data_IF_519529481297
#
_entry.id   IF_519529481297
#
_cell.length_a   1.000
_cell.length_b   1.000
_cell.length_c   1.000
_cell.angle_alpha   90.00
_cell.angle_beta   90.00
_cell.angle_gamma   90.00
#
_symmetry.space_group_name_H-M   'P 1'
#
loop_
_entity.id
_entity.type
_entity.pdbx_description
1 polymer ?
#
# COMPACT_ATOMS: atom_id res chain seq x y z
N UNK A 1 -8.40 4.13 3.49
CA UNK A 1 -6.80 4.48 3.12
C UNK A 1 -7.04 3.90 1.31
N UNK A 2 -6.17 5.16 0.64
CA UNK A 2 -6.97 5.17 -0.46
C UNK A 2 -5.56 4.35 -1.55
N UNK A 3 -6.13 4.16 -2.43
CA UNK A 3 -5.45 2.89 -3.40
C UNK A 3 -5.27 3.78 -4.69
N UNK A 4 -3.94 4.12 -5.34
CA UNK A 4 -3.61 4.76 -6.19
C UNK A 4 -2.74 3.61 -6.93
N UNK A 5 -3.13 3.74 -8.50
CA UNK A 5 -2.43 3.01 -9.36
C UNK A 5 -1.29 2.97 -9.53
N UNK A 6 -0.37 2.69 -10.30
CA UNK A 6 0.61 2.71 -10.93
C UNK A 6 0.83 3.85 -11.75
N UNK A 7 0.49 3.83 -12.73
CA UNK A 7 0.35 5.04 -13.27
C UNK A 7 0.07 6.10 -12.66
N UNK A 8 -1.10 6.38 -11.67
CA UNK A 8 -1.40 7.64 -10.59
C UNK A 8 -2.75 7.93 -11.54
N UNK A 9 -3.57 7.16 -12.15
CA UNK A 9 -4.74 7.60 -13.14
C UNK A 9 -5.56 7.16 -12.60
N UNK A 10 -5.86 6.06 -11.43
CA UNK A 10 -7.11 5.06 -10.74
C UNK A 10 -6.62 5.53 -9.27
N UNK A 11 -7.67 5.93 -8.51
CA UNK A 11 -7.49 6.16 -7.21
C UNK A 11 -8.81 5.79 -6.68
N UNK A 12 -8.91 5.05 -5.61
CA UNK A 12 -10.05 3.42 -5.69
C UNK A 12 -9.42 3.70 -3.80
N UNK A 13 -11.03 3.24 -2.94
CA UNK A 13 -11.44 3.30 -1.86
C UNK A 13 -11.02 1.65 -1.33
N UNK A 14 -9.69 1.37 -0.10
CA UNK A 14 -8.95 0.16 -0.47
C UNK A 14 -10.62 -0.94 0.05
N UNK A 15 -11.31 -0.03 1.20
CA UNK A 15 -12.20 -0.65 2.10
C UNK A 15 -13.86 -1.08 0.87
N UNK A 16 -13.52 -1.05 0.08
CA UNK A 16 -14.86 -1.16 -1.01
C UNK A 16 -14.27 -1.42 -2.33
N UNK A 17 -13.35 -2.45 -2.57
CA UNK A 17 -12.95 -3.30 -3.81
C UNK A 17 -12.20 -3.93 -3.62
N UNK A 18 -12.04 -5.03 -4.26
CA UNK A 18 -11.66 -6.58 -4.30
C UNK A 18 -10.40 -6.02 -4.95
N UNK A 19 -9.02 -6.71 -4.43
CA UNK A 19 -7.77 -6.56 -5.41
C UNK A 19 -7.18 -7.97 -5.80
N UNK A 20 -7.10 -8.26 -6.75
CA UNK A 20 -6.54 -9.81 -6.77
C UNK A 20 -5.25 -9.42 -7.75
N UNK A 21 -4.65 -10.16 -7.50
CA UNK A 21 -3.21 -10.52 -8.71
C UNK A 21 -3.83 -11.10 -9.52
N UNK A 22 -3.14 -10.71 -11.25
CA UNK A 22 -3.77 -11.89 -11.92
C UNK A 22 -3.27 -11.88 -13.02
N UNK A 23 -1.83 -12.81 -13.40
CA UNK A 23 -0.85 -13.00 -14.21
C UNK A 23 0.47 -12.00 -13.78
N UNK A 24 0.79 -10.84 -14.82
CA UNK A 24 1.28 -9.92 -14.18
C UNK A 24 0.43 -8.46 -14.26
N UNK A 25 -0.66 -8.82 -13.59
CA UNK A 25 -1.25 -7.59 -13.61
C UNK A 25 -1.83 -7.38 -11.89
N UNK A 26 -2.21 -6.93 -11.46
CA UNK A 26 -3.10 -6.12 -10.30
C UNK A 26 -4.03 -5.41 -10.65
N UNK A 27 -5.07 -6.19 -10.44
CA UNK A 27 -6.19 -5.78 -10.76
C UNK A 27 -7.62 -4.99 -9.63
N UNK A 28 -8.37 -4.69 -9.71
CA UNK A 28 -9.08 -4.02 -8.72
C UNK A 28 -10.70 -4.01 -9.42
N UNK A 29 -11.78 -4.62 -8.39
CA UNK A 29 -12.94 -4.55 -8.43
C UNK A 29 -13.99 -3.27 -8.13
N UNK A 30 -14.11 -2.71 -8.70
CA UNK A 30 -15.12 -1.55 -7.99
C UNK A 30 -16.12 -0.78 -8.90
N UNK A 31 -17.69 -1.58 -8.16
CA UNK A 31 -19.01 -0.68 -8.57
C UNK A 31 -19.13 -1.68 -10.08
N UNK A 32 -18.66 -3.11 -10.07
CA UNK A 32 -18.88 -3.76 -11.11
C UNK A 32 -17.98 -3.66 -12.52
N UNK A 33 -17.16 -2.80 -12.37
CA UNK A 33 -15.92 -2.42 -12.62
C UNK A 33 -14.60 -2.66 -12.81
N UNK A 34 -13.70 -3.27 -13.40
CA UNK A 34 -11.94 -3.77 -13.77
C UNK A 34 -11.15 -2.65 -13.42
N UNK A 35 -10.43 -2.27 -12.49
CA UNK A 35 -9.39 -1.47 -13.14
C UNK A 35 -7.86 -1.98 -13.24
N UNK A 36 -7.07 -1.80 -14.01
CA UNK A 36 -5.78 -2.00 -13.71
C UNK A 36 -5.06 -0.89 -12.71
N UNK A 37 -4.81 -1.81 -11.47
CA UNK A 37 -3.87 -1.29 -10.57
C UNK A 37 -1.98 -0.84 -10.97
N UNK A 38 -1.86 -2.31 -11.64
CA UNK A 38 -0.65 -2.15 -11.90
C UNK A 38 0.09 -3.32 -12.86
N UNK A 39 1.03 -3.00 -13.24
CA UNK A 39 1.65 -4.10 -14.41
C UNK A 39 2.77 -4.31 -14.00
N UNK A 40 3.26 -5.41 -14.44
CA UNK A 40 4.92 -5.78 -13.58
C UNK A 40 5.10 -6.45 -14.72
N UNK A 41 6.64 -6.56 -15.00
CA UNK A 41 7.54 -7.64 -15.52
C UNK A 41 7.21 -9.16 -15.44
N UNK A 42 6.68 -9.53 -14.23
CA UNK A 42 6.47 -10.93 -13.90
C UNK A 42 5.52 -11.23 -12.61
N UNK A 43 5.15 -12.73 -13.11
CA UNK A 43 3.63 -12.41 -12.04
C UNK A 43 4.31 -12.57 -10.45
N UNK A 44 5.51 -12.89 -10.02
CA UNK A 44 6.08 -12.77 -8.67
C UNK A 44 6.22 -11.55 -8.30
N UNK A 45 6.58 -10.06 -9.26
CA UNK A 45 6.61 -8.96 -9.17
C UNK A 45 4.77 -8.30 -8.53
N UNK A 46 4.03 -8.75 -9.70
CA UNK A 46 2.10 -8.24 -9.77
C UNK A 46 2.40 -8.80 -8.08
N UNK A 47 2.38 -9.97 -7.42
CA UNK A 47 1.80 -10.75 -6.45
C UNK A 47 2.78 -10.24 -5.47
N UNK A 48 3.81 -9.98 -5.51
CA UNK A 48 4.83 -8.88 -4.52
C UNK A 48 4.38 -7.32 -4.15
N UNK A 49 3.42 -6.87 -4.99
CA UNK A 49 3.19 -5.47 -4.96
C UNK A 49 1.80 -5.40 -4.51
N UNK A 50 1.18 -7.06 -4.58
CA UNK A 50 -0.44 -6.91 -4.16
C UNK A 50 0.11 -7.58 -2.25
N UNK A 51 0.97 -7.90 -1.79
CA UNK A 51 1.11 -8.24 -0.48
C UNK A 51 1.59 -7.32 -0.02
N UNK A 52 2.55 -5.97 -1.16
CA UNK A 52 3.05 -4.80 0.19
C UNK A 52 1.85 -3.68 0.37
N UNK A 53 0.66 -4.03 -0.45
CA UNK A 53 -0.70 -3.59 -0.50
C UNK A 53 -0.94 -3.58 1.17
N UNK A 54 -1.49 -5.41 1.02
CA UNK A 54 -2.17 -6.00 2.34
C UNK A 54 -1.10 -5.83 3.76
N UNK A 55 0.48 -5.70 3.23
CA UNK A 55 1.28 -5.38 4.57
C UNK A 55 0.78 -4.31 5.30
N UNK A 56 0.55 -3.19 4.12
CA UNK A 56 0.34 -1.51 4.43
C UNK A 56 -1.02 -1.82 5.15
N UNK A 57 -1.97 -2.03 4.85
CA UNK A 57 -2.77 -1.98 5.14
C UNK A 57 -2.89 -2.78 6.90
N UNK A 58 -3.03 -4.17 6.91
CA UNK A 58 -2.70 -5.23 7.70
C UNK A 58 -1.83 -4.38 9.08
N UNK A 59 -0.40 -4.38 8.49
CA UNK A 59 0.21 -3.81 8.95
C UNK A 59 0.76 -2.07 9.94
N UNK A 60 -0.32 -1.79 9.78
CA UNK A 60 -0.23 -0.29 10.76
C UNK A 60 -0.36 -0.58 12.19
N UNK A 61 0.30 -0.06 12.39
CA UNK A 61 0.70 0.12 13.87
C UNK A 61 -0.36 0.52 14.76
N UNK A 62 -0.73 -0.60 15.57
CA UNK A 62 -1.68 -0.21 16.47
C UNK A 62 -1.00 0.52 17.43
N UNK A 63 0.13 1.24 17.22
CA UNK A 63 0.89 1.85 18.46
C UNK A 63 0.47 2.74 19.06
N UNK A 64 -0.74 3.34 18.73
CA UNK A 64 -1.55 4.50 18.69
C UNK A 64 -2.09 5.02 20.24
N UNK A 65 -2.00 3.47 20.95
CA UNK A 65 -2.36 3.51 22.12
C UNK A 65 -1.66 3.88 22.72
N UNK A 66 -1.60 4.32 23.72
CA UNK A 66 -0.43 4.56 25.17
C UNK A 66 0.78 4.24 24.71
N UNK A 67 1.60 5.03 23.75
CA UNK A 67 2.92 5.08 23.67
C UNK A 67 3.11 6.33 23.67
N UNK A 68 4.91 6.59 24.02
CA UNK A 68 5.01 8.07 23.80
C UNK A 68 5.65 7.47 21.81
N UNK A 69 5.03 7.87 20.90
CA UNK A 69 4.91 7.85 20.08
C UNK A 69 5.57 7.99 19.10
N UNK A 70 6.74 9.16 19.52
CA UNK A 70 7.19 9.88 18.99
C UNK A 70 8.13 8.98 17.85
N UNK A 71 9.06 8.28 18.59
CA UNK A 71 9.74 7.80 17.66
C UNK A 71 9.42 6.58 17.17
N UNK A 72 8.26 6.02 17.55
CA UNK A 72 7.80 4.71 16.87
C UNK A 72 7.17 4.90 15.90
N UNK A 73 6.54 6.46 15.40
CA UNK A 73 6.07 6.39 14.22
C UNK A 73 6.78 7.06 13.95
N UNK A 74 7.85 7.87 13.77
CA UNK A 74 8.91 8.20 12.90
C UNK A 74 9.16 6.70 12.04
N UNK A 75 9.58 5.79 12.68
CA UNK A 75 10.24 4.68 11.93
C UNK A 75 8.93 4.19 11.32
N UNK A 76 7.46 3.76 11.84
CA UNK A 76 6.52 3.36 10.93
C UNK A 76 6.38 4.53 9.72
N UNK A 77 6.63 5.38 10.04
CA UNK A 77 6.00 6.37 8.53
C UNK A 77 7.45 6.30 7.61
N UNK A 78 8.80 6.06 7.75
CA UNK A 78 10.01 5.65 7.11
C UNK A 78 9.41 4.47 6.52
N UNK A 79 8.80 3.60 7.37
CA UNK A 79 8.47 2.57 6.23
C UNK A 79 7.27 2.48 5.47
N UNK A 80 6.61 2.89 5.90
CA UNK A 80 5.50 3.36 4.92
C UNK A 80 5.87 3.98 3.56
N UNK A 81 6.08 5.05 3.63
CA UNK A 81 7.23 5.75 2.44
C UNK A 81 7.79 4.88 1.61
N UNK A 82 8.75 3.44 2.12
CA UNK A 82 9.73 2.67 1.66
C UNK A 82 8.44 1.38 0.66
N UNK A 83 7.30 1.28 1.27
CA UNK A 83 6.01 0.72 0.76
C UNK A 83 4.88 1.42 0.13
N UNK A 84 5.72 2.84 -0.28
CA UNK A 84 4.88 3.70 -1.22
C UNK A 84 3.95 3.95 -0.36
N UNK A 85 3.84 4.55 0.46
CA UNK A 85 2.80 5.11 0.83
C UNK A 85 2.70 6.49 1.52
N UNK A 86 2.17 7.15 1.01
CA UNK A 86 2.05 8.71 1.70
C UNK A 86 1.22 9.08 3.08
N UNK A 87 1.68 9.66 3.49
CA UNK A 87 0.56 9.87 4.93
C UNK A 87 0.45 11.54 4.90
N UNK A 88 -0.72 12.34 5.42
CA UNK A 88 -0.94 13.21 5.68
C UNK A 88 -0.97 13.76 6.73
N UNK A 89 0.45 13.50 7.72
CA UNK A 89 -0.12 14.09 8.87
C UNK A 89 0.26 15.09 9.35
N UNK A 90 -0.52 16.06 9.91
CA UNK A 90 0.01 17.15 10.32
C UNK A 90 0.17 17.35 11.48
N UNK A 91 -0.53 16.32 12.32
CA UNK A 91 -0.24 16.41 13.54
C UNK A 91 0.23 15.35 14.01
N UNK A 92 -0.09 14.41 15.44
CA UNK A 92 -0.04 13.14 15.68
C UNK A 92 -1.35 12.24 15.48
N UNK A 93 -1.30 11.54 14.36
CA UNK A 93 -2.63 11.51 14.26
C UNK A 93 -3.21 10.21 15.03
N UNK A 94 -4.75 9.83 14.77
CA UNK A 94 -5.40 8.88 15.73
C UNK A 94 -4.85 7.70 14.69
N UNK A 95 -4.98 6.44 14.98
CA UNK A 95 -4.92 5.17 14.21
C UNK A 95 -5.84 5.50 12.92
N UNK A 96 -6.93 5.76 13.21
CA UNK A 96 -8.46 5.59 12.53
C UNK A 96 -7.68 7.14 11.25
N UNK A 97 -7.66 8.42 11.87
CA UNK A 97 -6.73 9.27 10.84
C UNK A 97 -5.32 8.84 9.88
N UNK A 98 -4.95 8.03 10.86
CA UNK A 98 -3.55 6.94 10.05
C UNK A 98 -4.16 6.54 8.74
N UNK A 99 -5.20 5.76 9.07
CA UNK A 99 -5.75 4.70 8.08
C UNK A 99 -6.60 5.56 7.29
N UNK A 100 -7.63 6.46 7.30
CA UNK A 100 -8.26 7.47 6.37
C UNK A 100 -7.40 7.86 5.74
N UNK A 101 -6.44 8.75 6.08
CA UNK A 101 -5.57 9.21 5.25
C UNK A 101 -4.41 9.14 4.59
N UNK A 102 -3.80 7.65 5.22
CA UNK A 102 -3.06 7.02 4.20
C UNK A 102 -3.27 7.14 2.64
N UNK A 103 -2.16 6.68 1.74
CA UNK A 103 -2.97 6.54 0.74
C UNK A 103 -1.63 5.67 0.02
N UNK A 104 -1.54 4.39 -0.75
CA UNK A 104 -0.95 3.46 -1.04
C UNK A 104 -0.90 3.72 -2.35
N UNK A 105 0.31 4.02 -2.95
CA UNK A 105 0.44 4.00 -4.94
C UNK A 105 1.53 2.49 -5.09
N UNK A 106 0.74 1.98 -5.91
CA UNK A 106 1.57 0.74 -6.46
C UNK A 106 2.91 1.63 -6.77
N UNK A 107 3.89 0.62 -6.37
CA UNK A 107 5.04 0.79 -7.19
C UNK A 107 4.95 0.68 -8.68
N UNK A 108 6.11 1.46 -9.14
CA UNK A 108 7.10 0.93 -10.45
C UNK A 108 7.91 -0.35 -10.67
N UNK A 109 7.40 -0.82 -11.58
CA UNK A 109 8.28 -2.29 -11.54
C UNK A 109 9.69 -2.55 -10.99
N UNK A 110 10.74 -1.33 -11.47
CA UNK A 110 12.14 -1.07 -10.87
C UNK A 110 11.97 -1.54 -9.70
N UNK A 111 10.61 -0.80 -8.91
CA UNK A 111 11.09 -0.61 -7.31
C UNK A 111 10.53 -1.60 -6.88
N UNK A 112 10.26 -2.81 -7.42
CA UNK A 112 9.52 -4.40 -6.45
C UNK A 112 10.55 -4.78 -6.78
N UNK A 113 11.23 -5.63 -5.35
CA UNK A 113 12.38 -6.34 -5.63
C UNK A 113 11.75 -7.93 -5.32
N UNK A 114 12.27 -8.79 -5.46
CA UNK A 114 11.64 -10.17 -5.86
C UNK A 114 13.05 -11.55 -5.08
N UNK A 115 12.58 -11.55 -3.71
CA UNK A 115 14.15 -12.03 -3.32
C UNK A 115 13.90 -13.39 -3.19
N UNK A 116 15.01 -13.59 -3.96
CA UNK A 116 14.87 -15.10 -4.31
C UNK A 116 15.58 -16.02 -3.45
N UNK A 117 15.87 -16.14 -2.46
CA UNK A 117 17.11 -16.56 -1.90
C UNK A 117 18.37 -16.88 -2.08
N UNK A 118 18.43 -16.08 -3.42
CA UNK A 118 19.79 -16.52 -3.56
C UNK A 118 20.85 -15.47 -3.55
N UNK A 119 20.30 -15.01 -2.85
CA UNK A 119 21.25 -13.54 -2.38
C UNK A 119 21.36 -14.06 -0.63
#
# INVERSE_FOLDING_TARGET
MRVISQRGNVDLPYEQIVVRSEMEYVMAVYKEKEYVLGKYSSDDKAIKAMEMLIETYTGMPIVMQNVDVSEDMEKEFERLKKCGIMVRAENQPSKADFINNAIFQFPQDDDVEINNGLE
#
